data_IF_796159973501
#
_entry.id   IF_796159973501
#
_cell.length_a   1.000
_cell.length_b   1.000
_cell.length_c   1.000
_cell.angle_alpha   90.00
_cell.angle_beta   90.00
_cell.angle_gamma   90.00
#
_symmetry.space_group_name_H-M   'P 1'
#
loop_
_entity.id
_entity.type
_entity.pdbx_description
1 polymer ?
#
# COMPACT_ATOMS: atom_id res chain seq x y z
N UNK A 1 4.22 -0.61 6.22
CA UNK A 1 3.15 -1.74 6.08
C UNK A 1 3.99 -2.88 5.58
N UNK A 2 3.25 -3.95 5.78
CA UNK A 2 4.07 -5.24 5.78
C UNK A 2 3.03 -5.98 4.77
N UNK A 3 3.27 -6.14 3.15
CA UNK A 3 2.68 -7.01 2.53
C UNK A 3 4.13 -7.06 0.92
N UNK A 4 3.37 -7.71 0.36
CA UNK A 4 4.62 -7.81 -1.00
C UNK A 4 4.72 -6.32 -1.95
N UNK A 5 6.26 -6.55 -2.62
CA UNK A 5 5.50 -5.25 -3.89
C UNK A 5 5.40 -5.88 -4.90
N UNK A 6 4.55 -5.23 -5.62
CA UNK A 6 4.35 -5.43 -6.97
C UNK A 6 5.71 -5.74 -7.81
N UNK A 7 5.83 -6.33 -8.78
CA UNK A 7 7.12 -7.15 -9.69
C UNK A 7 7.70 -5.73 -10.46
N UNK A 8 6.51 -5.06 -11.32
CA UNK A 8 6.61 -3.92 -11.96
C UNK A 8 7.06 -2.78 -11.72
N UNK A 9 6.47 -2.58 -10.67
CA UNK A 9 6.64 -1.51 -9.25
C UNK A 9 6.96 -1.40 -8.25
N UNK A 10 8.26 -1.94 -7.08
CA UNK A 10 8.29 -2.34 -5.93
C UNK A 10 8.12 -1.48 -5.41
N UNK A 11 7.68 0.22 -5.50
CA UNK A 11 6.97 0.99 -4.62
C UNK A 11 5.52 1.36 -4.36
N UNK A 12 4.64 -0.16 -4.54
CA UNK A 12 3.40 -0.54 -4.62
C UNK A 12 3.25 -2.39 -4.08
N UNK A 13 1.78 -1.98 -3.62
CA UNK A 13 1.28 -3.34 -3.26
C UNK A 13 1.19 -4.12 -4.57
N UNK A 14 1.69 -5.26 -4.24
CA UNK A 14 1.32 -6.61 -5.10
C UNK A 14 -0.23 -6.97 -4.66
N UNK A 15 -1.07 -7.39 -6.02
CA UNK A 15 -1.83 -8.07 -5.93
C UNK A 15 -2.01 -9.70 -5.56
N UNK A 16 -3.19 -10.73 -5.06
CA UNK A 16 -3.36 -12.04 -4.89
C UNK A 16 -3.00 -12.35 -6.20
N UNK A 17 -2.52 -14.07 -6.21
CA UNK A 17 -2.13 -14.56 -7.78
C UNK A 17 -2.79 -14.94 -7.94
N UNK A 18 -3.52 -15.21 -9.57
CA UNK A 18 -4.66 -15.73 -9.92
C UNK A 18 -5.73 -14.39 -10.24
N UNK A 19 -5.50 -13.42 -10.17
CA UNK A 19 -6.65 -12.51 -10.37
C UNK A 19 -6.34 -11.73 -11.48
N UNK A 20 -6.76 -10.01 -11.64
CA UNK A 20 -6.35 -8.99 -12.90
C UNK A 20 -4.50 -9.21 -12.45
N UNK A 21 -4.23 -8.56 -13.63
CA UNK A 21 -2.57 -8.10 -13.95
C UNK A 21 -2.15 -6.86 -14.75
N UNK A 22 -1.74 -6.68 -14.15
CA UNK A 22 -0.86 -5.23 -14.83
C UNK A 22 -1.81 -3.89 -13.84
N UNK A 23 -1.77 -4.14 -12.88
CA UNK A 23 -2.46 -3.23 -12.07
C UNK A 23 -1.45 -3.73 -10.50
N UNK A 24 -1.58 -2.66 -9.80
CA UNK A 24 -1.23 -2.77 -8.44
C UNK A 24 -2.00 -1.78 -7.18
N UNK A 25 -1.54 -2.66 -5.88
CA UNK A 25 -2.70 -0.99 -5.00
C UNK A 25 -1.51 -0.43 -4.38
N UNK A 26 -2.47 0.80 -4.52
CA UNK A 26 -1.57 2.13 -3.98
C UNK A 26 -1.90 2.54 -2.62
N UNK A 27 -1.36 2.85 -1.67
CA UNK A 27 -2.00 3.52 -0.43
C UNK A 27 -1.01 4.12 0.05
N UNK A 28 -1.82 5.05 0.16
CA UNK A 28 -1.57 7.25 0.43
C UNK A 28 -2.15 7.56 1.85
N UNK A 29 -1.52 8.17 2.88
CA UNK A 29 -1.56 8.69 3.79
C UNK A 29 -2.29 9.53 3.32
N UNK A 30 -3.22 10.61 4.43
CA UNK A 30 -4.09 11.65 4.80
C UNK A 30 -3.15 12.61 4.17
N UNK A 31 -1.62 12.98 4.44
CA UNK A 31 -0.65 13.86 3.91
C UNK A 31 0.07 13.76 2.77
N UNK A 32 -0.88 12.82 1.83
CA UNK A 32 -0.31 12.49 0.80
C UNK A 32 1.06 12.02 0.51
N UNK A 33 1.40 11.28 1.45
CA UNK A 33 2.78 10.21 1.42
C UNK A 33 2.45 9.21 1.25
N UNK A 34 2.61 8.35 0.00
CA UNK A 34 2.61 7.04 -0.42
C UNK A 34 3.18 5.97 0.24
N UNK A 35 2.74 4.88 1.18
CA UNK A 35 3.09 4.30 1.78
C UNK A 35 4.07 2.88 1.05
N UNK A 36 5.13 2.41 1.01
CA UNK A 36 5.75 1.76 0.59
C UNK A 36 6.05 0.33 1.29
N UNK A 37 6.17 -0.49 0.32
CA UNK A 37 5.96 -1.71 0.74
C UNK A 37 6.88 -2.15 2.05
N UNK A 38 7.18 -2.85 3.51
CA UNK A 38 8.34 -2.63 4.05
C UNK A 38 9.64 -3.56 3.56
N UNK A 39 9.17 -4.38 3.27
CA UNK A 39 10.31 -5.67 2.55
C UNK A 39 11.04 -4.92 1.11
N UNK A 40 10.44 -3.89 0.34
CA UNK A 40 10.95 -2.64 -0.32
C UNK A 40 11.40 -1.62 -0.06
N UNK A 41 12.06 -1.57 1.42
CA UNK A 41 12.64 -0.48 1.80
C UNK A 41 11.46 0.35 2.44
N UNK A 42 10.75 0.47 2.35
CA UNK A 42 9.36 1.44 3.18
C UNK A 42 9.65 1.49 4.57
N UNK A 43 9.59 3.18 4.97
CA UNK A 43 10.08 3.66 6.11
C UNK A 43 8.72 3.49 6.90
N UNK A 44 8.50 3.89 8.26
CA UNK A 44 7.32 4.27 8.90
C UNK A 44 7.04 5.71 8.63
N UNK A 45 5.67 6.11 8.54
CA UNK A 45 4.97 7.71 8.87
C UNK A 45 5.25 8.00 9.95
N UNK A 46 5.45 9.04 10.32
CA UNK A 46 5.40 9.72 11.71
C UNK A 46 3.64 10.42 12.16
N UNK A 47 3.67 9.95 12.84
CA UNK A 47 2.25 10.34 13.56
C UNK A 47 2.48 11.00 14.19
N UNK A 48 1.77 13.21 14.63
CA UNK A 48 1.30 12.97 16.08
C UNK A 48 0.04 12.39 16.61
N UNK A 49 0.24 11.95 17.47
CA UNK A 49 -0.35 11.65 18.82
C UNK A 49 -1.12 12.96 19.79
N UNK A 50 -2.07 12.80 19.45
CA UNK A 50 -2.79 14.00 20.04
C UNK A 50 -3.96 14.32 20.84
N UNK A 51 -4.47 13.95 22.22
CA UNK A 51 -5.10 13.17 22.94
C UNK A 51 -5.39 12.13 23.60
N UNK A 52 -6.67 12.04 23.24
CA UNK A 52 -6.78 10.40 23.94
C UNK A 52 -7.52 9.76 22.74
N UNK A 53 -7.66 10.30 21.35
CA UNK A 53 -7.55 9.50 20.40
C UNK A 53 -7.40 10.20 19.20
N UNK A 54 -6.58 9.16 18.24
CA UNK A 54 -5.83 9.98 17.18
C UNK A 54 -6.51 9.14 15.64
N UNK A 55 -6.68 9.82 14.74
CA UNK A 55 -7.50 9.27 14.05
C UNK A 55 -6.13 9.26 12.52
N UNK A 56 -6.24 8.23 11.62
CA UNK A 56 -4.92 7.83 10.83
C UNK A 56 -5.73 7.68 9.48
N UNK A 57 -5.89 8.45 8.99
CA UNK A 57 -6.54 8.95 7.58
C UNK A 57 -5.70 7.91 6.49
N UNK A 58 -6.04 7.44 5.62
CA UNK A 58 -5.11 6.45 4.85
C UNK A 58 -6.20 6.29 3.29
N UNK A 59 -5.53 6.15 1.77
CA UNK A 59 -6.07 6.18 0.50
C UNK A 59 -5.86 5.05 0.19
N UNK A 60 -6.54 4.00 -0.06
CA UNK A 60 -6.54 2.82 -1.30
C UNK A 60 -6.95 3.32 -2.70
N UNK A 61 -6.17 3.29 -3.84
CA UNK A 61 -6.51 3.10 -5.38
C UNK A 61 -5.73 2.14 -5.84
N UNK A 62 -6.14 1.74 -7.21
CA UNK A 62 -5.90 0.36 -7.80
C UNK A 62 -4.44 1.55 -9.05
N UNK A 63 -3.32 1.26 -9.22
CA UNK A 63 -2.75 1.79 -10.42
C UNK A 63 -1.98 1.35 -11.56
N UNK A 64 -1.94 1.56 -12.77
CA UNK A 64 -1.75 0.53 -13.59
C UNK A 64 -0.39 0.62 -13.86
N UNK A 65 0.12 -0.75 -13.98
CA UNK A 65 1.93 -0.87 -13.20
C UNK A 65 2.36 -1.44 -14.94
N UNK A 66 1.38 -1.97 -15.95
CA UNK A 66 1.88 -2.52 -17.03
C UNK A 66 0.76 -2.47 -17.94
N UNK A 67 1.22 -1.88 -19.95
CA UNK A 67 0.04 -1.48 -20.58
C UNK A 67 -0.74 -2.35 -20.38
N UNK A 68 -0.68 -3.90 -20.60
CA UNK A 68 -1.46 -5.05 -21.18
C UNK A 68 -2.08 -5.60 -20.18
N UNK A 69 -2.76 -4.58 -19.06
CA UNK A 69 -3.54 -4.91 -17.68
C UNK A 69 -4.91 -5.86 -18.50
N UNK A 70 -4.90 -6.99 -17.41
CA UNK A 70 -6.00 -8.14 -17.64
C UNK A 70 -7.14 -8.11 -16.76
N UNK A 71 -8.05 -8.26 -17.59
CA UNK A 71 -9.47 -8.25 -16.30
C UNK A 71 -9.14 -9.41 -15.25
N UNK A 72 -9.68 -9.29 -14.16
CA UNK A 72 -9.58 -10.23 -13.23
C UNK A 72 -10.04 -9.83 -11.73
N UNK A 73 -10.25 -10.79 -10.53
CA UNK A 73 -10.33 -10.25 -9.25
C UNK A 73 -8.94 -9.64 -8.90
N UNK A 74 -8.78 -8.18 -8.02
CA UNK A 74 -7.86 -7.46 -8.18
C UNK A 74 -7.29 -7.55 -6.09
N UNK A 75 -7.59 -8.65 -5.59
CA UNK A 75 -7.73 -8.78 -4.17
C UNK A 75 -6.41 -8.50 -3.51
N UNK A 76 -5.97 -7.57 -2.60
CA UNK A 76 -4.63 -7.60 -1.79
C UNK A 76 -5.26 -7.48 -0.46
N UNK A 77 -3.79 -8.36 0.83
CA UNK A 77 -3.63 -8.31 2.08
C UNK A 77 -2.70 -7.45 1.85
N UNK A 78 -2.73 -6.42 3.22
CA UNK A 78 -1.93 -5.65 3.93
C UNK A 78 -1.96 -5.56 4.76
N UNK A 79 -1.22 -5.55 6.00
CA UNK A 79 -0.68 -5.68 7.15
C UNK A 79 -0.21 -4.41 8.17
N UNK A 80 -0.33 -3.06 8.68
CA UNK A 80 -0.53 -2.28 9.71
C UNK A 80 -0.08 -2.57 11.06
N UNK A 81 1.36 -2.00 11.13
CA UNK A 81 1.52 -1.90 12.87
C UNK A 81 1.78 -0.46 13.04
N UNK A 82 1.59 -0.42 14.02
CA UNK A 82 1.71 1.43 14.65
C UNK A 82 2.97 0.75 15.99
N UNK A 83 3.94 1.44 15.85
CA UNK A 83 4.70 1.51 17.01
C UNK A 83 4.87 2.92 17.65
N UNK A 84 4.75 3.10 18.61
CA UNK A 84 5.23 4.15 19.91
C UNK A 84 6.51 4.28 20.07
N UNK A 85 6.86 5.61 19.82
CA UNK A 85 8.32 6.10 20.86
C UNK A 85 7.81 7.14 21.95
#
# INVERSE_FOLDING_TARGET
MDGLPDTNDNSLFALDAGGATGIALQIVDGKGTKQIPKVAGGTAIEWPVNGTTTQLNYKASYVVVNANATSGHANAMVNFSVEYE
#
